data_IF_795429893342
#
_entry.id   IF_795429893342
#
_cell.length_a   1.000
_cell.length_b   1.000
_cell.length_c   1.000
_cell.angle_alpha   90.00
_cell.angle_beta   90.00
_cell.angle_gamma   90.00
#
_symmetry.space_group_name_H-M   'P 1'
#
loop_
_entity.id
_entity.type
_entity.pdbx_description
1 polymer ?
#
# COMPACT_ATOMS: atom_id res chain seq x y z
N UNK A 1 -51.37 -1.57 35.04
CA UNK A 1 -50.43 -2.22 34.01
C UNK A 1 -49.92 -2.37 33.32
N UNK A 2 -48.79 -2.92 33.07
CA UNK A 2 -47.19 -2.16 32.66
C UNK A 2 -47.33 -2.42 31.23
N UNK A 3 -46.87 -1.63 30.31
CA UNK A 3 -46.82 -2.23 29.03
C UNK A 3 -45.91 -2.72 28.97
N UNK A 4 -45.72 -3.84 27.84
CA UNK A 4 -44.23 -4.55 27.57
C UNK A 4 -43.79 -3.54 26.41
N UNK A 5 -42.79 -3.68 26.39
CA UNK A 5 -42.07 -2.60 25.20
C UNK A 5 -41.82 -3.88 24.06
N UNK A 6 -42.33 -3.18 23.20
CA UNK A 6 -42.45 -4.51 21.89
C UNK A 6 -41.19 -4.43 21.65
N UNK A 7 -40.78 -6.10 22.03
CA UNK A 7 -39.27 -6.33 21.07
C UNK A 7 -39.72 -6.40 19.96
N UNK A 8 -38.54 -6.25 19.21
CA UNK A 8 -38.79 -5.83 17.35
C UNK A 8 -38.79 -4.73 17.41
N UNK A 9 -37.83 -3.63 17.18
CA UNK A 9 -37.74 -2.49 16.23
C UNK A 9 -37.11 -3.01 15.73
N UNK A 10 -37.21 -3.03 14.45
CA UNK A 10 -36.09 -3.67 13.13
C UNK A 10 -35.83 -2.11 12.41
N UNK A 11 -34.79 -1.75 13.58
CA UNK A 11 -33.83 -0.09 13.04
C UNK A 11 -33.52 0.16 11.30
N UNK A 12 -33.61 -0.85 10.54
CA UNK A 12 -33.31 -1.41 9.62
C UNK A 12 -34.20 -1.80 8.03
N UNK A 13 -34.70 -1.18 7.41
CA UNK A 13 -35.49 -1.41 6.52
C UNK A 13 -35.20 -1.55 5.16
N UNK A 14 -34.05 -1.44 4.54
CA UNK A 14 -33.42 -1.58 3.20
C UNK A 14 -31.78 -2.84 3.22
N UNK A 15 -32.87 -4.09 2.94
CA UNK A 15 -31.77 -5.16 2.33
C UNK A 15 -31.01 -5.72 3.27
N UNK A 16 -29.74 -5.86 3.42
CA UNK A 16 -28.37 -6.65 3.75
C UNK A 16 -27.56 -6.11 4.97
N UNK A 17 -27.25 -6.38 6.16
CA UNK A 17 -27.05 -5.48 7.78
C UNK A 17 -25.78 -4.64 7.48
N UNK A 18 -25.83 -3.35 7.77
CA UNK A 18 -24.73 -3.06 8.05
C UNK A 18 -24.00 -3.09 9.25
N UNK A 19 -24.54 -3.74 10.04
CA UNK A 19 -23.86 -4.47 10.82
C UNK A 19 -23.50 -6.39 10.62
N UNK A 20 -24.23 -6.42 9.05
CA UNK A 20 -23.54 -8.42 9.10
C UNK A 20 -22.56 -7.70 8.07
N UNK A 21 -21.73 -7.87 8.65
CA UNK A 21 -20.17 -7.93 7.67
C UNK A 21 -19.91 -9.37 8.28
N UNK A 22 -18.70 -9.60 7.30
CA UNK A 22 -18.29 -11.10 7.41
C UNK A 22 -17.00 -10.95 8.26
N UNK A 23 -16.87 -11.76 9.41
CA UNK A 23 -16.10 -11.65 10.28
C UNK A 23 -14.53 -11.19 10.09
N UNK A 24 -13.95 -11.73 8.87
CA UNK A 24 -12.82 -11.57 8.51
C UNK A 24 -12.69 -10.61 7.69
N UNK A 25 -13.47 -9.91 7.40
CA UNK A 25 -13.70 -8.26 6.52
C UNK A 25 -13.20 -7.66 7.56
N UNK A 26 -14.23 -7.60 8.82
CA UNK A 26 -13.84 -6.64 10.11
C UNK A 26 -12.48 -6.79 10.53
N UNK A 27 -12.07 -8.14 11.06
CA UNK A 27 -11.15 -8.09 11.33
C UNK A 27 -9.82 -7.30 10.39
N UNK A 28 -9.79 -7.93 9.35
CA UNK A 28 -8.83 -6.71 8.09
C UNK A 28 -8.61 -5.56 8.48
N UNK A 29 -10.05 -4.36 8.40
CA UNK A 29 -10.18 -3.27 8.59
C UNK A 29 -9.43 -3.54 10.15
N UNK A 30 -9.55 -3.92 11.03
CA UNK A 30 -9.00 -3.70 12.34
C UNK A 30 -6.99 -3.89 12.23
N UNK A 31 -6.74 -4.85 11.07
CA UNK A 31 -5.28 -4.50 11.00
C UNK A 31 -4.97 -3.72 10.36
N UNK A 32 -5.58 -3.38 9.54
CA UNK A 32 -4.83 -1.64 8.52
C UNK A 32 -5.03 -0.65 9.27
N UNK A 33 -5.91 -0.47 10.07
CA UNK A 33 -5.57 0.65 10.89
C UNK A 33 -5.00 0.61 12.29
N UNK A 34 -4.32 -0.74 12.59
CA UNK A 34 -3.38 -1.02 13.34
C UNK A 34 -1.98 -0.24 12.47
N UNK A 35 -1.73 -0.73 11.21
CA UNK A 35 -0.58 -0.86 10.24
C UNK A 35 -0.83 0.44 10.40
N UNK A 36 -2.04 1.46 10.07
CA UNK A 36 -1.82 3.26 9.71
C UNK A 36 -1.19 3.19 10.88
N UNK A 37 -1.81 3.25 12.50
CA UNK A 37 -1.17 4.27 13.12
C UNK A 37 0.61 3.66 13.39
N UNK A 38 1.10 2.24 13.06
CA UNK A 38 2.82 2.27 13.19
C UNK A 38 3.24 3.39 11.54
N UNK A 39 2.66 3.32 10.67
CA UNK A 39 3.36 4.32 9.38
C UNK A 39 3.01 5.75 10.34
N UNK A 40 1.32 6.01 10.88
CA UNK A 40 1.75 7.28 11.55
C UNK A 40 3.07 7.59 12.76
N UNK A 41 3.30 6.62 13.39
CA UNK A 41 4.19 6.88 14.10
C UNK A 41 5.79 7.68 13.67
N UNK A 42 6.40 6.27 12.54
CA UNK A 42 7.19 5.81 11.64
C UNK A 42 7.07 7.92 11.31
N UNK A 43 6.06 8.38 10.24
CA UNK A 43 6.02 9.84 9.45
C UNK A 43 6.46 11.24 10.99
N UNK A 44 5.41 11.11 11.94
CA UNK A 44 5.54 11.78 13.20
C UNK A 44 7.67 12.25 13.73
N UNK A 45 8.00 10.29 14.19
CA UNK A 45 9.39 10.51 13.97
C UNK A 45 9.99 10.83 12.80
N UNK A 46 9.91 10.46 11.37
CA UNK A 46 10.76 10.81 10.66
C UNK A 46 10.72 12.72 10.42
N UNK A 47 9.67 13.28 10.50
CA UNK A 47 8.55 14.69 10.85
C UNK A 47 9.88 15.30 11.93
N UNK A 48 9.58 14.50 12.67
CA UNK A 48 10.72 15.70 14.27
C UNK A 48 12.06 15.03 13.93
N UNK A 49 13.11 14.42 13.39
CA UNK A 49 14.18 14.34 13.46
C UNK A 49 14.36 15.59 11.94
N UNK A 50 13.57 15.73 11.16
CA UNK A 50 13.60 16.51 10.13
C UNK A 50 13.70 18.21 10.61
N UNK A 51 13.14 18.26 11.18
CA UNK A 51 12.78 19.50 11.81
C UNK A 51 13.97 19.67 13.36
N UNK A 52 14.29 18.49 13.43
CA UNK A 52 15.10 19.04 14.64
C UNK A 52 17.11 19.07 14.36
N UNK A 53 16.86 18.40 12.80
CA UNK A 53 18.45 18.94 12.11
C UNK A 53 18.90 20.30 11.02
N UNK A 54 19.23 20.41 11.72
CA UNK A 54 19.46 22.12 10.56
C UNK A 54 19.81 21.96 9.02
N UNK A 55 20.63 20.38 8.91
CA UNK A 55 21.38 20.24 7.49
C UNK A 55 20.64 18.72 7.07
N UNK A 56 20.19 19.00 6.20
CA UNK A 56 20.07 17.36 5.64
C UNK A 56 20.55 17.24 3.57
N UNK A 57 21.08 16.35 3.49
CA UNK A 57 21.82 16.03 2.15
C UNK A 57 20.00 16.05 1.21
N UNK A 58 20.95 16.95 -0.37
CA UNK A 58 20.05 17.07 -1.03
C UNK A 58 19.78 16.03 -1.79
N UNK A 59 17.85 15.33 -1.69
CA UNK A 59 17.50 14.57 -2.24
C UNK A 59 17.88 14.04 -3.76
N UNK A 60 18.38 15.37 -4.89
CA UNK A 60 18.62 15.43 -5.88
C UNK A 60 19.79 14.81 -6.66
N UNK A 61 21.23 14.82 -5.12
CA UNK A 61 22.38 14.21 -5.37
C UNK A 61 22.12 12.84 -4.61
N UNK A 62 21.42 12.48 -3.49
CA UNK A 62 21.45 11.19 -3.27
C UNK A 62 20.64 10.57 -3.87
N UNK A 63 19.21 10.39 -4.50
CA UNK A 63 18.55 9.72 -5.58
C UNK A 63 18.94 9.99 -7.14
N UNK A 64 20.09 9.97 -7.67
CA UNK A 64 20.36 10.70 -8.65
C UNK A 64 20.86 9.40 -9.86
N UNK A 65 21.08 7.88 -8.93
CA UNK A 65 21.64 6.94 -9.66
C UNK A 65 20.42 5.80 -10.12
N UNK A 66 20.64 5.96 -11.38
CA UNK A 66 19.82 4.87 -12.16
C UNK A 66 20.42 3.09 -12.80
N UNK A 67 20.05 2.52 -12.46
CA UNK A 67 20.80 0.95 -12.66
C UNK A 67 21.04 1.24 -14.27
N UNK A 68 22.01 0.89 -14.72
CA UNK A 68 22.51 0.85 -16.33
C UNK A 68 22.71 2.11 -16.87
N UNK A 69 22.38 3.78 -15.94
CA UNK A 69 22.84 4.77 -16.69
C UNK A 69 24.26 5.40 -16.59
N UNK A 70 24.88 4.74 -15.83
CA UNK A 70 26.72 5.59 -15.43
C UNK A 70 26.04 6.46 -14.77
N UNK A 71 27.29 7.57 -15.18
CA UNK A 71 27.00 9.01 -14.52
C UNK A 71 25.92 10.25 -14.97
N UNK A 72 25.12 9.43 -15.23
CA UNK A 72 24.22 10.06 -16.02
C UNK A 72 23.33 10.31 -14.58
N UNK A 73 23.18 11.81 -14.24
CA UNK A 73 22.81 12.52 -12.89
C UNK A 73 21.31 12.63 -13.51
N UNK A 74 20.25 11.56 -13.10
CA UNK A 74 18.87 11.68 -13.05
C UNK A 74 18.19 11.72 -11.96
N UNK A 75 17.72 13.09 -11.74
CA UNK A 75 17.60 12.55 -10.12
C UNK A 75 15.89 12.61 -10.07
N UNK A 76 15.70 11.60 -9.18
CA UNK A 76 14.04 11.25 -8.77
C UNK A 76 13.74 10.21 -9.61
N UNK A 77 14.04 10.27 -10.76
CA UNK A 77 13.72 9.24 -12.33
C UNK A 77 13.56 7.46 -11.86
N UNK A 78 14.37 7.07 -10.73
CA UNK A 78 14.31 5.96 -10.50
C UNK A 78 13.46 5.55 -9.27
N UNK A 79 13.21 6.61 -8.53
CA UNK A 79 12.44 7.17 -7.45
C UNK A 79 10.55 6.72 -8.21
N UNK A 80 10.93 7.63 -9.18
CA UNK A 80 9.48 7.28 -9.96
C UNK A 80 9.25 6.34 -10.41
N UNK A 81 10.21 5.89 -11.27
CA UNK A 81 9.77 4.44 -12.21
C UNK A 81 9.17 3.33 -10.84
N UNK A 82 9.94 3.53 -9.39
CA UNK A 82 9.07 2.31 -8.28
C UNK A 82 7.72 2.70 -8.43
N UNK A 83 7.62 4.21 -8.16
CA UNK A 83 6.15 4.14 -7.91
C UNK A 83 5.15 4.22 -9.03
N UNK A 84 5.68 4.24 -10.19
CA UNK A 84 4.79 3.84 -11.48
C UNK A 84 4.39 2.50 -11.66
N UNK A 85 5.45 1.29 -11.06
CA UNK A 85 5.48 -0.09 -11.07
C UNK A 85 4.77 -0.71 -9.68
N UNK A 86 4.51 0.11 -8.19
CA UNK A 86 3.60 -0.13 -7.50
C UNK A 86 2.21 0.26 -7.93
N UNK A 87 2.41 1.37 -8.35
CA UNK A 87 0.75 1.91 -9.53
C UNK A 87 0.16 0.86 -10.16
N UNK A 88 0.87 0.25 -11.28
CA UNK A 88 0.84 -0.45 -11.86
C UNK A 88 0.28 -2.10 -11.38
N UNK A 89 1.19 -2.25 -10.59
CA UNK A 89 0.71 -3.77 -9.58
C UNK A 89 -0.38 -3.59 -9.11
N UNK A 90 -0.79 -1.99 -8.60
CA UNK A 90 -2.32 -2.23 -8.02
C UNK A 90 -3.64 -2.46 -8.09
N UNK A 91 -2.92 -1.74 -9.89
CA UNK A 91 -4.24 -1.74 -11.18
C UNK A 91 -4.68 -3.39 -11.55
N UNK A 92 -3.57 -4.40 -11.45
CA UNK A 92 -3.61 -5.67 -11.45
C UNK A 92 -4.34 -6.42 -10.53
N UNK A 93 -3.91 -5.81 -9.09
CA UNK A 93 -4.73 -6.37 -8.12
C UNK A 93 -6.41 -6.28 -8.17
N UNK A 94 -6.66 -4.87 -8.66
CA UNK A 94 -8.01 -4.68 -9.05
C UNK A 94 -8.80 -5.46 -10.28
N UNK A 95 -7.89 -5.69 -11.08
CA UNK A 95 -8.29 -6.65 -12.06
C UNK A 95 -8.98 -7.95 -11.51
N UNK A 96 -7.64 -8.27 -11.41
CA UNK A 96 -7.69 -9.97 -9.81
C UNK A 96 -9.33 -10.12 -9.51
N UNK A 97 -9.39 -9.00 -8.58
CA UNK A 97 -10.58 -8.99 -7.34
C UNK A 97 -11.99 -9.07 -8.62
N UNK A 98 -11.80 -8.14 -9.51
CA UNK A 98 -12.92 -8.03 -10.92
C UNK A 98 -12.98 -9.36 -11.26
N UNK A 99 -12.17 -10.25 -11.76
CA UNK A 99 -12.12 -10.91 -12.11
C UNK A 99 -12.58 -12.62 -10.73
N UNK A 100 -12.42 -12.18 -9.63
CA UNK A 100 -12.94 -12.86 -8.80
C UNK A 100 -14.33 -12.80 -8.80
N UNK A 101 -15.00 -11.68 -8.71
CA UNK A 101 -16.16 -10.97 -8.63
C UNK A 101 -17.11 -12.13 -9.66
N UNK A 102 -16.73 -12.23 -11.24
CA UNK A 102 -16.93 -12.28 -12.56
C UNK A 102 -17.02 -14.39 -11.97
N UNK A 103 -16.37 -14.81 -10.98
CA UNK A 103 -15.76 -16.27 -10.95
C UNK A 103 -15.12 -16.59 -11.84
N UNK A 104 -14.38 -16.20 -12.64
CA UNK A 104 -13.28 -16.20 -13.89
C UNK A 104 -11.80 -16.51 -12.62
N UNK A 105 -12.06 -18.06 -12.45
CA UNK A 105 -10.58 -18.44 -11.78
C UNK A 105 -9.36 -17.87 -12.49
N UNK A 106 -9.35 -18.22 -13.89
CA UNK A 106 -7.80 -18.51 -14.63
C UNK A 106 -7.92 -17.12 -14.70
N UNK A 107 -8.29 -15.88 -15.22
CA UNK A 107 -8.60 -14.41 -15.20
C UNK A 107 -7.79 -14.07 -13.28
N UNK A 108 -8.18 -14.12 -12.48
CA UNK A 108 -7.86 -14.20 -11.15
C UNK A 108 -6.29 -14.66 -10.98
N UNK A 109 -6.31 -16.00 -11.31
CA UNK A 109 -4.71 -16.37 -11.13
C UNK A 109 -3.53 -15.43 -12.07
N UNK A 110 -4.36 -15.15 -13.46
CA UNK A 110 -3.32 -14.15 -14.31
C UNK A 110 -3.06 -13.39 -13.52
N UNK A 111 -3.92 -12.08 -13.35
CA UNK A 111 -3.71 -11.05 -12.35
C UNK A 111 -2.57 -10.81 -11.46
N UNK A 112 -3.18 -12.31 -10.35
CA UNK A 112 -2.68 -12.29 -9.19
C UNK A 112 -1.29 -12.65 -9.57
N UNK A 113 -0.68 -12.86 -10.53
CA UNK A 113 0.69 -13.28 -10.92
C UNK A 113 1.34 -12.01 -11.58
N UNK A 114 0.82 -11.17 -12.41
CA UNK A 114 1.22 -9.91 -12.36
C UNK A 114 1.47 -9.18 -11.40
N UNK A 115 0.22 -9.01 -10.69
CA UNK A 115 0.54 -8.21 -9.03
C UNK A 115 2.02 -8.71 -7.90
N UNK A 116 2.07 -9.97 -8.37
CA UNK A 116 3.48 -10.76 -7.49
C UNK A 116 4.68 -10.00 -8.23
N UNK A 117 4.38 -10.10 -9.79
CA UNK A 117 5.72 -9.80 -10.78
C UNK A 117 6.02 -8.29 -10.40
N UNK A 118 5.18 -7.45 -10.20
CA UNK A 118 5.18 -6.17 -9.78
C UNK A 118 5.79 -6.10 -8.55
N UNK A 119 5.15 -6.71 -7.72
CA UNK A 119 5.98 -6.38 -6.53
C UNK A 119 7.39 -7.31 -6.21
N UNK A 120 7.80 -8.40 -6.70
CA UNK A 120 9.37 -8.51 -6.93
C UNK A 120 10.00 -7.72 -7.74
N UNK A 121 9.86 -6.74 -8.72
CA UNK A 121 10.21 -5.94 -9.12
C UNK A 121 10.54 -4.44 -8.21
N UNK A 122 9.11 -4.69 -7.44
CA UNK A 122 9.54 -3.28 -6.84
C UNK A 122 10.86 -3.65 -5.46
N UNK A 123 10.61 -4.68 -5.50
CA UNK A 123 11.49 -4.88 -4.19
C UNK A 123 13.05 -5.25 -4.55
N UNK A 124 13.43 -6.12 -5.51
CA UNK A 124 14.29 -5.44 -6.46
C UNK A 124 14.98 -3.86 -6.23
N UNK A 125 14.38 -3.19 -7.22
CA UNK A 125 14.55 -1.86 -7.37
C UNK A 125 14.90 -1.38 -5.65
N UNK A 126 13.98 -1.17 -4.88
CA UNK A 126 14.72 -1.20 -3.51
C UNK A 126 16.01 -1.73 -2.78
N UNK A 127 15.80 -2.84 -3.29
CA UNK A 127 17.24 -3.96 -2.70
C UNK A 127 18.57 -3.02 -3.64
N UNK A 128 18.21 -2.74 -4.68
CA UNK A 128 19.70 -1.86 -5.66
C UNK A 128 19.85 -0.50 -4.44
N UNK A 129 18.59 0.05 -4.54
CA UNK A 129 19.07 1.41 -4.25
C UNK A 129 19.16 1.31 -3.10
N UNK A 130 19.41 0.50 -1.93
CA UNK A 130 19.56 0.26 -0.68
C UNK A 130 21.18 -0.41 -0.49
N UNK A 131 21.23 -1.19 -1.28
CA UNK A 131 22.96 -1.54 -1.20
C UNK A 131 23.27 -0.27 -2.21
N UNK A 132 23.35 0.25 -3.27
CA UNK A 132 23.95 1.24 -3.59
C UNK A 132 24.20 2.71 -2.77
N UNK A 133 23.51 2.82 -2.19
CA UNK A 133 23.36 4.11 -0.99
C UNK A 133 24.19 3.58 0.46
N UNK A 134 24.15 2.58 1.05
CA UNK A 134 24.98 1.86 1.74
C UNK A 134 26.64 1.71 0.71
N UNK A 135 26.30 1.89 -0.11
CA UNK A 135 27.98 1.32 -0.79
C UNK A 135 28.53 3.24 -1.22
N UNK A 136 26.98 4.13 -0.80
CA UNK A 136 27.96 5.39 -1.22
C UNK A 136 28.31 6.24 0.07
N UNK A 137 27.70 5.85 1.06
CA UNK A 137 28.15 6.43 2.71
C UNK A 137 26.93 6.76 3.19
#
# INVERSE_FOLDING_TARGET
MAQAIPANHKWWSGGKSPFNVEYGKLMMWYFLMSDAFTFGAFLISYGTARFSTNSWPDPNNVFSSFPFAGHAHLPLVFVSLMTFILIMSSVTMVLAVGAGHSNDRKGVVKWMIWTIIGGIAFLACQAWEWTHLYHQG
#
